data_IF_997066990276
#
_entry.id   IF_997066990276
#
_cell.length_a   1.000
_cell.length_b   1.000
_cell.length_c   1.000
_cell.angle_alpha   90.00
_cell.angle_beta   90.00
_cell.angle_gamma   90.00
#
_symmetry.space_group_name_H-M   'P 1'
#
loop_
_entity.id
_entity.type
_entity.pdbx_description
1 polymer ?
#
# COMPACT_ATOMS: atom_id res chain seq x y z
N UNK A 1 -5.62 1.35 -47.02
CA UNK A 1 -6.12 -0.51 -46.00
C UNK A 1 -4.37 0.26 -44.77
N UNK A 2 -5.10 1.05 -43.96
CA UNK A 2 -3.76 1.53 -42.99
C UNK A 2 -3.88 0.37 -42.20
N UNK A 3 -2.58 0.01 -42.39
CA UNK A 3 -2.27 -1.11 -41.45
C UNK A 3 -1.59 -0.41 -39.81
N UNK A 4 -2.36 -0.49 -38.93
CA UNK A 4 -2.85 0.07 -37.37
C UNK A 4 -0.69 -1.12 -36.78
N UNK A 5 0.38 -0.55 -36.94
CA UNK A 5 1.63 -0.58 -36.19
C UNK A 5 1.46 -1.31 -34.59
N UNK A 6 1.25 -2.75 -34.15
CA UNK A 6 0.91 -3.33 -32.96
C UNK A 6 1.61 -2.40 -31.40
N UNK A 7 1.02 -1.80 -31.11
CA UNK A 7 1.22 -0.76 -29.88
C UNK A 7 1.64 -1.58 -28.89
N UNK A 8 3.11 -1.56 -28.37
CA UNK A 8 3.93 -2.48 -26.95
C UNK A 8 3.52 -1.08 -26.12
N UNK A 9 2.83 -1.42 -24.97
CA UNK A 9 2.67 -1.41 -23.45
C UNK A 9 3.74 -1.73 -22.13
N UNK A 10 4.36 -0.71 -21.96
CA UNK A 10 5.40 -1.19 -20.52
C UNK A 10 4.29 -0.47 -19.66
N UNK A 11 4.68 -1.90 -18.75
CA UNK A 11 3.74 -2.44 -17.82
C UNK A 11 2.40 -3.15 -18.69
N UNK A 12 2.04 -4.27 -18.67
CA UNK A 12 1.05 -4.78 -19.12
C UNK A 12 -0.27 -4.57 -18.03
N UNK A 13 -1.34 -4.26 -19.25
CA UNK A 13 -2.51 -4.14 -18.27
C UNK A 13 -3.08 -5.05 -16.83
N UNK A 14 -2.21 -6.18 -16.98
CA UNK A 14 -2.36 -6.86 -15.76
C UNK A 14 -2.01 -5.95 -14.96
N UNK A 15 -0.97 -5.20 -14.79
CA UNK A 15 -0.09 -4.58 -13.81
C UNK A 15 -1.47 -3.33 -12.92
N UNK A 16 -2.58 -3.09 -13.88
CA UNK A 16 -3.68 -2.57 -12.82
C UNK A 16 -4.10 -3.52 -12.31
N UNK A 17 -4.52 -4.38 -11.86
CA UNK A 17 -4.98 -5.33 -11.17
C UNK A 17 -4.31 -5.37 -9.97
N UNK A 18 -3.23 -5.45 -10.16
CA UNK A 18 -1.38 -5.99 -8.97
C UNK A 18 -1.88 -4.32 -7.77
N UNK A 19 -2.20 -3.00 -8.78
CA UNK A 19 -2.12 -1.55 -8.13
C UNK A 19 -3.31 -1.37 -7.27
N UNK A 20 -4.38 -2.72 -7.56
CA UNK A 20 -5.75 -2.91 -6.49
C UNK A 20 -5.47 -2.78 -5.17
N UNK A 21 -5.65 -2.46 -4.15
CA UNK A 21 -5.77 -2.06 -2.97
C UNK A 21 -6.36 -3.60 -2.49
N UNK A 22 -7.87 -3.70 -3.31
CA UNK A 22 -8.72 -4.50 -3.15
C UNK A 22 -8.13 -6.43 -3.49
N UNK A 23 -6.87 -6.00 -4.09
CA UNK A 23 -6.20 -7.78 -3.97
C UNK A 23 -5.42 -7.85 -2.61
N UNK A 24 -5.26 -7.09 -1.37
CA UNK A 24 -5.22 -6.94 -0.46
C UNK A 24 -6.33 -8.33 0.29
N UNK A 25 -7.11 -7.31 0.25
CA UNK A 25 -8.45 -7.93 0.91
C UNK A 25 -8.82 -9.33 -0.02
N UNK A 26 -8.25 -9.70 -1.01
CA UNK A 26 -8.35 -10.91 -1.74
C UNK A 26 -7.45 -12.30 -1.16
N UNK A 27 -6.63 -11.55 -1.03
CA UNK A 27 -5.24 -12.35 -0.54
C UNK A 27 -5.27 -12.77 0.97
N UNK A 28 -6.01 -11.91 1.82
CA UNK A 28 -6.40 -12.05 3.25
C UNK A 28 -7.68 -13.13 2.97
N UNK A 29 -8.52 -12.70 2.19
CA UNK A 29 -10.11 -14.33 2.22
C UNK A 29 -9.09 -15.41 1.60
N UNK A 30 -8.10 -15.43 0.54
CA UNK A 30 -7.54 -16.64 0.44
C UNK A 30 -6.80 -17.11 1.13
N UNK A 31 -5.90 -16.47 2.38
CA UNK A 31 -5.49 -17.06 3.25
C UNK A 31 -6.13 -17.93 4.34
N UNK A 32 -7.50 -17.52 4.32
CA UNK A 32 -8.41 -17.74 5.65
C UNK A 32 -8.88 -19.07 5.10
N UNK A 33 -9.19 -19.49 3.44
CA UNK A 33 -9.83 -20.30 2.91
C UNK A 33 -9.23 -21.67 2.90
N UNK A 34 -8.86 -22.59 3.41
CA UNK A 34 -7.98 -23.87 3.45
C UNK A 34 -7.78 -24.52 1.87
N UNK A 35 -9.00 -24.66 1.59
CA UNK A 35 -9.27 -24.92 -0.23
C UNK A 35 -8.82 -24.35 -1.33
N UNK A 36 -8.84 -22.80 -0.73
CA UNK A 36 -8.86 -22.00 -1.79
C UNK A 36 -7.15 -21.25 -1.63
N UNK A 37 -6.29 -21.69 -0.75
CA UNK A 37 -5.24 -21.13 -0.48
C UNK A 37 -4.29 -21.58 -1.61
N UNK A 38 -3.49 -20.41 -2.20
CA UNK A 38 -2.19 -21.14 -2.68
C UNK A 38 -1.02 -20.79 -2.30
N UNK A 39 -0.47 -21.97 -2.38
CA UNK A 39 1.14 -22.41 -1.89
C UNK A 39 1.76 -21.51 -1.63
N UNK A 40 2.09 -20.93 -3.00
CA UNK A 40 2.69 -19.89 -3.31
C UNK A 40 3.08 -18.65 -2.96
N UNK A 41 2.01 -19.02 -2.59
CA UNK A 41 2.19 -17.05 -1.57
C UNK A 41 2.44 -17.19 -0.22
N UNK A 42 3.45 -16.47 0.23
CA UNK A 42 3.69 -16.24 1.26
C UNK A 42 2.75 -14.90 1.88
N UNK A 43 2.13 -15.72 2.82
CA UNK A 43 0.82 -14.83 3.09
C UNK A 43 1.55 -13.85 4.58
N UNK A 44 1.92 -14.10 5.50
CA UNK A 44 2.51 -13.59 6.84
C UNK A 44 3.45 -12.35 6.29
N UNK A 45 3.86 -12.43 4.97
CA UNK A 45 4.16 -10.80 4.29
C UNK A 45 2.76 -9.64 3.95
N UNK A 46 1.30 -10.45 4.27
CA UNK A 46 0.43 -9.21 4.30
C UNK A 46 -0.15 -9.05 5.45
N UNK A 47 -0.56 -7.91 5.38
CA UNK A 47 -1.52 -7.12 6.48
C UNK A 47 -2.85 -7.78 6.41
N UNK A 48 -3.49 -8.22 7.16
CA UNK A 48 -5.46 -8.63 7.24
C UNK A 48 -5.85 -7.31 6.64
N UNK A 49 -6.49 -7.76 5.59
CA UNK A 49 -7.15 -6.23 4.81
C UNK A 49 -8.57 -7.04 4.51
N UNK A 50 -9.58 -6.30 4.23
CA UNK A 50 -10.92 -6.28 4.17
C UNK A 50 -11.94 -4.90 4.00
N UNK A 51 -12.87 -5.48 2.78
CA UNK A 51 -13.26 -4.64 2.01
C UNK A 51 -14.52 -3.96 2.82
N UNK A 52 -15.26 -4.87 3.83
CA UNK A 52 -16.05 -4.50 4.90
C UNK A 52 -15.52 -3.44 6.37
N UNK A 53 -15.42 -2.55 6.37
CA UNK A 53 -15.25 -1.88 7.82
C UNK A 53 -15.56 -2.99 9.09
N UNK A 54 -16.74 -3.61 8.81
CA UNK A 54 -16.68 -4.53 10.17
C UNK A 54 -16.55 -5.71 10.98
N UNK A 55 -15.33 -5.79 9.64
CA UNK A 55 -14.43 -6.85 9.62
C UNK A 55 -12.93 -6.58 10.14
N UNK A 56 -13.01 -5.34 10.72
CA UNK A 56 -12.12 -4.96 11.44
C UNK A 56 -11.94 -4.27 12.43
N UNK A 57 -10.73 -4.42 13.31
CA UNK A 57 -10.86 -3.59 14.89
C UNK A 57 -9.45 -2.45 14.61
N UNK A 58 -9.74 -1.67 15.65
CA UNK A 58 -8.58 -0.73 15.67
C UNK A 58 -7.57 -1.42 16.32
N UNK A 59 -6.43 -0.70 15.51
CA UNK A 59 -5.95 0.31 14.84
C UNK A 59 -5.64 -0.32 13.02
N UNK A 60 -6.95 0.20 12.80
CA UNK A 60 -6.91 0.02 10.92
C UNK A 60 -6.60 1.35 10.15
N UNK A 61 -6.25 0.93 9.05
CA UNK A 61 -6.30 2.45 7.93
C UNK A 61 -7.56 1.97 7.33
N UNK A 62 -8.27 3.12 6.67
CA UNK A 62 -8.92 3.12 5.24
C UNK A 62 -7.86 3.31 4.28
N UNK A 63 -8.13 3.11 3.22
CA UNK A 63 -7.41 3.61 2.21
C UNK A 63 -8.24 3.30 0.73
N UNK A 64 -8.53 4.47 -0.57
CA UNK A 64 -9.32 3.94 -1.80
C UNK A 64 -8.35 3.14 -2.59
N UNK A 65 -9.61 1.88 -2.90
CA UNK A 65 -8.57 0.72 -4.01
C UNK A 65 -7.78 1.39 -4.93
N UNK A 66 -7.75 2.78 -5.75
CA UNK A 66 -6.84 3.17 -6.54
C UNK A 66 -5.94 4.10 -6.12
N UNK A 67 -6.49 4.28 -4.60
CA UNK A 67 -5.81 5.78 -4.02
C UNK A 67 -4.12 5.56 -4.05
N UNK A 68 -3.15 6.56 -4.73
CA UNK A 68 -1.76 6.85 -4.52
C UNK A 68 -1.32 8.34 -3.56
N UNK A 69 -0.23 8.24 -3.35
CA UNK A 69 0.37 9.64 -3.23
C UNK A 69 0.17 9.17 -1.59
N UNK A 70 -0.23 8.95 -0.83
CA UNK A 70 -0.97 9.08 0.32
C UNK A 70 -2.63 9.84 0.80
N UNK A 71 -2.87 10.20 -0.14
CA UNK A 71 -3.91 10.76 -0.75
C UNK A 71 -5.12 10.39 0.01
N UNK A 72 -6.29 10.74 0.93
CA UNK A 72 -7.17 10.22 1.25
C UNK A 72 -7.08 8.69 2.27
N UNK A 73 -6.02 8.66 2.46
CA UNK A 73 -5.48 7.60 3.78
C UNK A 73 -6.01 8.59 5.35
N UNK A 74 -6.65 7.52 6.10
CA UNK A 74 -7.09 7.69 7.47
C UNK A 74 -6.89 6.32 8.23
N UNK A 75 -6.20 6.95 9.27
CA UNK A 75 -5.67 6.31 10.41
C UNK A 75 -6.52 6.28 11.78
N UNK A 76 -7.09 5.03 11.28
CA UNK A 76 -7.87 4.41 12.68
C UNK A 76 -7.08 4.37 14.14
N UNK A 77 -6.59 5.13 14.68
CA UNK A 77 -5.96 4.58 16.21
C UNK A 77 -6.79 3.60 17.16
N UNK A 78 -7.97 4.53 17.57
CA UNK A 78 -9.17 4.32 18.53
C UNK A 78 -10.76 4.94 18.41
N UNK A 79 -11.23 4.80 19.18
CA UNK A 79 -12.35 5.24 18.92
C UNK A 79 -12.35 6.73 18.86
N UNK A 80 -12.72 7.45 18.05
CA UNK A 80 -12.63 8.65 17.80
C UNK A 80 -11.20 9.92 17.77
N UNK A 81 -10.32 8.86 17.65
CA UNK A 81 -8.78 9.31 17.05
C UNK A 81 -8.37 8.91 15.67
N UNK A 82 -8.38 9.65 15.23
CA UNK A 82 -8.13 9.79 13.71
C UNK A 82 -6.78 10.87 12.65
N UNK A 83 -6.01 9.99 12.49
CA UNK A 83 -4.88 10.85 11.19
C UNK A 83 -5.39 10.87 10.43
N UNK A 84 -5.36 12.10 8.95
CA UNK A 84 -5.69 11.90 7.99
C UNK A 84 -4.97 12.60 7.26
N UNK A 85 -4.79 12.49 5.66
CA UNK A 85 -4.33 12.85 4.12
C UNK A 85 -5.54 13.29 3.56
N UNK A 86 -6.34 14.53 4.04
CA UNK A 86 -7.44 15.13 3.23
C UNK A 86 -6.98 15.59 1.54
N UNK A 87 -8.20 14.79 0.60
CA UNK A 87 -8.02 15.12 -0.60
C UNK A 87 -9.59 14.72 -1.41
N UNK A 88 -9.74 15.32 -2.51
CA UNK A 88 -11.53 14.54 -3.22
C UNK A 88 -10.85 13.62 -4.34
N UNK A 89 -9.91 13.54 -4.71
CA UNK A 89 -9.31 12.63 -5.87
C UNK A 89 -9.68 11.68 -6.06
N UNK A 90 -9.64 10.84 -5.03
CA UNK A 90 -10.26 9.26 -5.03
C UNK A 90 -11.38 8.91 -3.89
N UNK A 91 -12.35 10.27 -3.72
CA UNK A 91 -13.53 10.00 -2.67
C UNK A 91 -14.66 9.42 -3.23
N UNK A 92 -14.33 8.88 -4.91
CA UNK A 92 -15.45 8.45 -5.12
C UNK A 92 -15.35 6.66 -5.78
N UNK A 93 -14.10 6.31 -5.04
CA UNK A 93 -13.57 4.86 -5.18
C UNK A 93 -13.99 4.74 -3.70
N UNK A 94 -14.13 2.92 -3.65
CA UNK A 94 -14.29 2.53 -2.53
C UNK A 94 -12.93 2.17 -1.70
N UNK A 95 -13.05 2.01 -0.44
CA UNK A 95 -11.98 1.92 0.34
C UNK A 95 -12.16 0.45 0.87
N UNK A 96 -10.60 0.00 0.80
CA UNK A 96 -10.36 -1.25 2.08
C UNK A 96 -10.14 -0.67 3.51
N UNK A 97 -10.30 -1.68 4.49
CA UNK A 97 -9.38 -1.70 5.83
C UNK A 97 -8.52 -2.58 6.32
N UNK A 98 -7.53 -2.19 6.35
CA UNK A 98 -6.00 -2.82 6.35
C UNK A 98 -5.77 -2.48 7.94
N UNK A 99 -5.35 -3.68 8.37
CA UNK A 99 -4.43 -3.47 9.67
C UNK A 99 -3.44 -2.01 9.75
N UNK A 100 -3.77 -1.86 11.28
CA UNK A 100 -2.18 -0.82 11.25
C UNK A 100 -1.44 -1.21 11.92
N UNK A 101 -0.30 -1.03 11.11
CA UNK A 101 1.36 -1.47 12.24
C UNK A 101 2.00 0.05 12.16
N UNK A 102 2.85 0.12 13.51
CA UNK A 102 4.03 1.37 13.07
C UNK A 102 5.11 0.79 11.96
N UNK A 103 5.45 1.77 11.28
CA UNK A 103 6.48 1.95 10.67
C UNK A 103 7.53 2.18 11.45
N UNK A 104 8.57 1.33 11.11
CA UNK A 104 10.18 1.98 12.26
C UNK A 104 10.26 2.96 12.29
N UNK A 105 10.97 3.67 13.62
CA UNK A 105 11.70 5.03 14.05
C UNK A 105 12.93 5.29 13.43
N UNK A 106 13.49 6.07 13.03
CA UNK A 106 14.47 6.36 12.87
C UNK A 106 14.75 7.68 13.41
N UNK A 107 16.13 8.33 14.38
CA UNK A 107 16.37 9.43 14.34
C UNK A 107 17.61 10.20 13.62
N UNK A 108 17.60 11.21 13.40
CA UNK A 108 17.87 11.95 12.25
C UNK A 108 18.28 13.71 12.84
N UNK A 109 19.30 14.11 12.75
CA UNK A 109 19.68 15.17 13.49
C UNK A 109 18.81 16.03 14.71
N UNK A 110 18.76 14.70 15.63
CA UNK A 110 17.96 15.07 17.14
C UNK A 110 16.31 15.36 16.68
N UNK A 111 15.59 14.79 15.60
CA UNK A 111 14.35 14.78 15.15
C UNK A 111 13.80 13.13 15.03
N UNK A 112 12.74 12.29 15.24
CA UNK A 112 12.23 11.65 15.25
C UNK A 112 11.57 11.30 13.76
N UNK A 113 11.88 10.31 12.70
CA UNK A 113 10.90 10.04 11.41
C UNK A 113 10.41 9.14 11.51
N UNK A 114 9.37 8.78 10.84
CA UNK A 114 8.89 7.14 10.46
C UNK A 114 9.62 7.03 9.25
N UNK A 115 10.06 5.72 9.16
CA UNK A 115 11.01 4.71 7.79
C UNK A 115 9.78 4.11 7.10
N UNK A 116 9.88 4.50 5.94
CA UNK A 116 9.30 3.15 4.97
C UNK A 116 10.72 2.78 3.58
N UNK A 117 10.30 1.91 3.76
CA UNK A 117 11.33 1.18 2.79
C UNK A 117 10.69 0.46 1.80
N UNK A 118 11.05 0.68 0.12
CA UNK A 118 10.45 0.43 -0.80
C UNK A 118 11.39 -0.49 -1.74
N UNK A 119 11.17 -1.96 -2.35
CA UNK A 119 12.00 -2.42 -3.17
C UNK A 119 11.20 -2.37 -4.86
N UNK A 120 12.35 -2.10 -5.70
CA UNK A 120 11.90 -1.74 -6.89
C UNK A 120 12.48 -3.09 -7.74
N UNK A 121 11.31 -4.01 -7.92
CA UNK A 121 11.21 -4.88 -9.29
C UNK A 121 11.51 -4.52 -10.77
N UNK A 122 12.72 -5.09 -11.37
CA UNK A 122 13.12 -5.13 -12.57
C UNK A 122 12.46 -6.65 -13.11
N UNK A 123 11.44 -6.21 -14.15
CA UNK A 123 11.15 -7.50 -14.65
C UNK A 123 10.47 -8.67 -13.63
N UNK A 124 10.24 -8.34 -12.48
CA UNK A 124 9.52 -9.60 -11.48
C UNK A 124 11.38 -9.54 -10.39
N UNK A 125 12.26 -8.88 -11.00
CA UNK A 125 13.55 -9.72 -9.91
C UNK A 125 13.79 -8.32 -8.86
N UNK A 126 14.10 -8.24 -7.69
CA UNK A 126 14.36 -7.19 -6.89
C UNK A 126 15.90 -7.12 -7.48
N UNK A 127 16.12 -5.87 -7.66
CA UNK A 127 16.91 -5.14 -7.95
C UNK A 127 17.05 -3.52 -7.19
N UNK A 128 16.24 -3.31 -6.65
CA UNK A 128 17.21 -1.70 -5.66
C UNK A 128 16.44 -1.73 -4.63
N UNK A 129 16.56 -0.98 -3.21
CA UNK A 129 15.93 -0.72 -2.11
C UNK A 129 15.90 1.11 -1.91
N UNK A 130 14.69 1.87 -1.91
CA UNK A 130 14.56 2.83 -1.91
C UNK A 130 13.90 3.21 0.08
N UNK A 131 14.54 4.20 0.38
CA UNK A 131 13.99 4.49 2.32
C UNK A 131 13.47 5.91 1.97
N UNK A 132 11.86 6.09 2.36
CA UNK A 132 12.01 7.35 2.55
C UNK A 132 11.65 7.73 3.98
N UNK A 133 11.71 9.20 4.20
CA UNK A 133 11.19 9.18 5.53
C UNK A 133 10.21 10.45 5.80
N UNK A 134 9.29 10.48 6.62
CA UNK A 134 8.09 11.30 7.10
C UNK A 134 7.77 11.29 8.83
N UNK A 135 6.85 12.03 8.84
CA UNK A 135 6.17 12.01 10.24
C UNK A 135 4.94 10.82 10.50
N UNK A 136 3.73 11.11 10.49
CA UNK A 136 2.65 10.29 10.76
C UNK A 136 2.44 9.64 9.87
N UNK A 137 2.52 9.96 8.21
CA UNK A 137 1.57 9.64 7.19
C UNK A 137 3.24 9.70 6.16
N UNK A 138 3.43 8.60 5.38
CA UNK A 138 4.33 8.70 4.28
C UNK A 138 3.27 9.38 2.87
N UNK A 139 3.58 10.86 2.20
CA UNK A 139 3.16 10.80 1.50
C UNK A 139 3.93 11.25 0.06
N UNK A 140 3.72 12.02 -1.07
CA UNK A 140 4.37 12.20 -1.87
C UNK A 140 5.47 13.45 -2.16
N UNK A 141 5.12 14.13 -0.44
CA UNK A 141 5.98 15.02 0.28
C UNK A 141 7.32 14.29 1.11
N UNK A 142 7.09 13.41 1.40
CA UNK A 142 8.28 12.54 1.99
C UNK A 142 9.29 12.85 1.64
N UNK A 143 10.42 12.81 2.55
CA UNK A 143 11.83 12.73 1.74
C UNK A 143 12.68 11.97 1.45
N UNK A 144 13.44 11.52 0.42
CA UNK A 144 13.88 10.22 0.65
C UNK A 144 15.15 10.24 1.12
N UNK A 145 15.49 9.50 1.77
CA UNK A 145 16.80 9.36 2.62
C UNK A 145 17.93 8.21 1.94
N UNK A 146 19.16 8.85 1.49
CA UNK A 146 20.47 8.27 0.86
C UNK A 146 20.45 7.11 1.62
N UNK A 147 20.32 6.20 1.15
CA UNK A 147 21.10 4.89 1.77
C UNK A 147 22.27 4.17 0.66
N UNK A 148 22.95 2.95 1.17
CA UNK A 148 23.65 3.05 1.01
C UNK A 148 24.93 1.97 1.38
N UNK A 149 25.82 1.55 1.12
CA UNK A 149 26.93 0.34 1.95
C UNK A 149 28.12 0.89 1.75
#
# INVERSE_FOLDING_TARGET
MTIKKPLALINPLSSFVIQNKALMALITELELDDVLKFSEIEYSHFLPTFMDKSQISYPFVAEPTWGREGKEVEIFKQAGEMINNPSSEYSHLYKIYQQYVDMPLIEIQEETYTLQLSCFLINGIPEGVGARIGKDLITNTSKFLPIGY
#
